data_IF_672965673353
#
_entry.id   IF_672965673353
#
_cell.length_a   1.000
_cell.length_b   1.000
_cell.length_c   1.000
_cell.angle_alpha   90.00
_cell.angle_beta   90.00
_cell.angle_gamma   90.00
#
_symmetry.space_group_name_H-M   'P 1'
#
loop_
_entity.id
_entity.type
_entity.pdbx_description
1 polymer ?
#
# COMPACT_ATOMS: atom_id res chain seq x y z
N UNK A 1 -18.01 -9.38 0.56
CA UNK A 1 -17.35 -8.17 -0.84
C UNK A 1 -16.33 -6.69 0.32
N UNK A 2 -15.03 -6.89 -0.27
CA UNK A 2 -14.17 -6.27 0.11
C UNK A 2 -14.95 -4.28 -0.59
N UNK A 3 -14.08 -3.62 0.11
CA UNK A 3 -14.74 -2.43 -0.31
C UNK A 3 -14.42 -2.17 -1.38
N UNK A 4 -13.68 -2.11 -1.98
CA UNK A 4 -13.44 -2.14 -3.65
C UNK A 4 -13.78 -2.74 -4.26
N UNK A 5 -14.27 -3.83 -4.42
CA UNK A 5 -14.73 -5.19 -5.09
C UNK A 5 -15.47 -4.71 -6.48
N UNK A 6 -16.22 -3.47 -6.24
CA UNK A 6 -17.74 -3.55 -7.52
C UNK A 6 -16.40 -1.99 -7.62
N UNK A 7 -15.50 -1.64 -7.59
CA UNK A 7 -15.08 -0.51 -8.44
C UNK A 7 -14.20 -0.59 -9.92
N UNK A 8 -14.52 -1.53 -10.20
CA UNK A 8 -14.03 -2.01 -11.24
C UNK A 8 -13.17 -1.20 -12.56
N UNK A 9 -13.60 0.04 -12.70
CA UNK A 9 -13.34 0.93 -13.36
C UNK A 9 -12.58 1.90 -12.68
N UNK A 10 -12.34 2.01 -11.35
CA UNK A 10 -11.29 2.98 -10.93
C UNK A 10 -9.99 3.32 -11.47
N UNK A 11 -9.71 3.98 -11.95
CA UNK A 11 -8.54 4.61 -12.48
C UNK A 11 -7.56 5.21 -11.38
N UNK A 12 -7.84 5.72 -10.41
CA UNK A 12 -7.25 6.61 -9.58
C UNK A 12 -8.20 5.90 -7.94
N UNK A 13 -7.00 6.20 -6.97
CA UNK A 13 -7.43 5.84 -5.50
C UNK A 13 -6.48 6.56 -4.45
N UNK A 14 -6.93 7.22 -4.43
CA UNK A 14 -5.91 8.44 -3.17
C UNK A 14 -6.40 7.76 -1.94
N UNK A 15 -5.72 7.53 -1.00
CA UNK A 15 -5.28 6.93 0.41
C UNK A 15 -4.90 7.76 0.84
N UNK A 16 -3.69 8.82 0.43
CA UNK A 16 -2.65 9.73 0.97
C UNK A 16 -3.03 10.36 2.45
N UNK A 17 -2.18 10.34 3.00
CA UNK A 17 -2.42 11.80 4.30
C UNK A 17 -3.32 11.06 5.45
N UNK A 18 -3.22 9.91 5.47
CA UNK A 18 -4.60 9.31 6.47
C UNK A 18 -3.65 8.37 7.70
N UNK A 19 -4.73 7.75 8.13
CA UNK A 19 -3.92 6.99 9.25
C UNK A 19 -3.69 5.18 9.08
N UNK A 20 -3.78 4.91 7.88
CA UNK A 20 -4.03 3.78 7.42
C UNK A 20 -2.54 2.87 8.22
N UNK A 21 -2.61 1.71 8.84
CA UNK A 21 -1.51 0.99 9.21
C UNK A 21 -1.04 -0.45 8.65
N UNK A 22 -2.43 -1.02 7.90
CA UNK A 22 -2.60 -1.88 6.75
C UNK A 22 -3.30 -2.19 5.86
N UNK A 23 -3.19 -2.72 5.09
CA UNK A 23 -4.23 -3.15 3.80
C UNK A 23 -5.12 -4.40 3.80
N UNK A 24 -6.14 -4.82 4.13
CA UNK A 24 -6.27 -5.85 4.06
C UNK A 24 -6.47 -6.80 2.91
N UNK A 25 -5.83 -8.15 3.20
CA UNK A 25 -5.67 -8.83 1.74
C UNK A 25 -6.87 -9.04 0.99
N UNK A 26 -6.05 -8.72 -0.14
CA UNK A 26 -6.67 -9.08 -1.63
C UNK A 26 -7.90 -7.65 -1.84
N UNK A 27 -7.78 -6.41 -1.05
CA UNK A 27 -8.96 -5.21 -1.02
C UNK A 27 -8.05 -4.72 -2.17
N UNK A 28 -7.19 -4.81 -3.42
CA UNK A 28 -6.74 -4.19 -4.54
C UNK A 28 -7.14 -5.41 -5.73
N UNK A 29 -7.36 -6.07 -5.88
CA UNK A 29 -7.55 -7.38 -6.36
C UNK A 29 -8.55 -7.02 -8.01
N UNK A 30 -9.43 -6.27 -7.71
CA UNK A 30 -10.68 -5.97 -8.08
C UNK A 30 -10.55 -5.18 -9.48
N UNK A 31 -8.94 -4.04 -8.63
CA UNK A 31 -9.00 -2.93 -9.52
C UNK A 31 -8.08 -3.13 -10.80
N UNK A 32 -8.71 -3.57 -11.61
CA UNK A 32 -7.65 -4.29 -12.75
C UNK A 32 -7.30 -2.91 -13.84
N UNK A 33 -8.35 -1.93 -13.68
CA UNK A 33 -7.83 -0.74 -14.32
C UNK A 33 -7.28 0.10 -13.26
N UNK A 34 -6.72 0.32 -12.61
CA UNK A 34 -6.09 1.30 -11.78
C UNK A 34 -4.54 2.09 -12.39
N UNK A 35 -4.63 2.91 -12.48
CA UNK A 35 -3.46 4.02 -13.23
C UNK A 35 -2.76 4.56 -12.25
N UNK A 36 -3.03 5.04 -10.93
CA UNK A 36 -2.40 5.99 -10.10
C UNK A 36 -3.52 5.71 -8.92
N UNK A 37 -2.55 5.55 -7.64
CA UNK A 37 -2.43 5.32 -6.77
C UNK A 37 -1.57 5.94 -5.83
N UNK A 38 -2.41 6.86 -4.62
CA UNK A 38 -1.20 7.13 -3.41
C UNK A 38 -1.49 6.89 -2.18
N UNK A 39 -0.28 6.74 -1.67
CA UNK A 39 -0.33 5.98 -0.29
C UNK A 39 0.31 6.16 0.74
N UNK A 40 1.74 7.56 0.27
CA UNK A 40 2.11 8.31 0.99
C UNK A 40 1.42 8.80 2.40
N UNK A 41 2.33 9.15 3.40
CA UNK A 41 1.74 9.75 4.43
C UNK A 41 0.57 9.09 5.51
N UNK A 42 1.16 7.82 5.11
CA UNK A 42 0.12 7.02 6.19
C UNK A 42 1.03 6.21 7.41
N UNK A 43 0.66 6.03 8.97
CA UNK A 43 1.70 5.56 9.24
C UNK A 43 1.64 3.86 9.49
N UNK A 44 1.89 3.23 7.90
CA UNK A 44 2.22 1.71 7.71
C UNK A 44 2.77 0.89 8.87
N UNK A 45 2.23 -0.66 9.34
CA UNK A 45 3.09 -0.72 10.43
C UNK A 45 3.55 -1.80 9.47
N UNK A 46 5.17 -2.40 9.26
CA UNK A 46 5.79 -3.14 8.82
C UNK A 46 6.13 -3.83 9.58
N UNK A 47 5.76 -4.02 10.96
CA UNK A 47 6.57 -4.89 11.93
C UNK A 47 5.17 -5.81 11.93
N UNK A 48 3.92 -6.04 11.41
CA UNK A 48 2.52 -6.80 11.49
C UNK A 48 3.34 -7.50 10.24
N UNK A 49 2.71 -8.87 10.23
CA UNK A 49 2.76 -9.80 9.07
C UNK A 49 1.53 -9.10 8.09
N UNK A 50 0.61 -8.54 8.24
CA UNK A 50 -0.35 -8.27 7.69
C UNK A 50 0.03 -6.93 6.67
N UNK A 51 1.06 -6.80 6.49
CA UNK A 51 1.70 -5.58 5.80
C UNK A 51 1.98 -5.98 4.75
N UNK A 52 2.25 -7.62 4.45
CA UNK A 52 2.85 -8.44 3.52
C UNK A 52 2.03 -8.45 2.24
N UNK A 53 0.63 -8.21 2.61
CA UNK A 53 -0.35 -8.11 1.55
C UNK A 53 0.16 -6.37 0.70
N UNK A 54 0.31 -5.49 1.04
CA UNK A 54 0.48 -4.03 0.58
C UNK A 54 2.51 -4.06 0.29
N UNK A 55 2.89 -4.68 0.58
CA UNK A 55 4.39 -4.86 0.66
C UNK A 55 4.44 -4.95 -0.96
N UNK A 56 3.78 -6.54 -1.13
CA UNK A 56 3.88 -7.52 -1.99
C UNK A 56 3.47 -6.74 -3.67
N UNK A 57 1.83 -6.15 -3.10
CA UNK A 57 1.32 -5.39 -3.78
C UNK A 57 1.55 -4.08 -4.57
N UNK A 58 2.61 -3.61 -3.86
CA UNK A 58 2.79 -2.06 -4.78
C UNK A 58 4.48 -2.47 -4.45
N UNK A 59 5.17 -3.55 -4.63
CA UNK A 59 6.20 -4.34 -5.08
C UNK A 59 6.10 -4.54 -6.67
N UNK A 60 4.91 -4.92 -6.85
CA UNK A 60 4.49 -5.32 -7.85
C UNK A 60 3.95 -5.07 -9.59
N UNK A 61 3.05 -3.33 -8.47
CA UNK A 61 2.19 -2.45 -9.23
C UNK A 61 3.57 -1.01 -8.59
N UNK A 62 4.61 -1.01 -8.73
CA UNK A 62 5.11 0.08 -8.36
C UNK A 62 5.31 1.18 -9.21
N UNK A 63 4.75 0.93 -11.06
CA UNK A 63 4.57 1.81 -12.16
C UNK A 63 3.82 2.47 -11.66
N UNK A 64 2.63 2.49 -10.47
CA UNK A 64 1.50 2.79 -10.55
C UNK A 64 1.43 3.97 -9.67
N UNK A 65 2.24 3.56 -8.49
CA UNK A 65 2.20 4.01 -7.17
C UNK A 65 3.34 5.45 -7.00
N UNK A 66 2.49 6.82 -6.17
CA UNK A 66 3.23 7.55 -6.69
C UNK A 66 2.84 8.91 -6.15
N UNK A 67 3.36 9.79 -5.67
CA UNK A 67 2.69 10.96 -5.25
C UNK A 67 2.27 12.21 -5.89
N UNK A 68 1.87 13.57 -5.86
CA UNK A 68 1.71 14.78 -5.67
C UNK A 68 0.68 14.83 -6.94
N UNK A 69 0.27 16.88 -6.84
CA UNK A 69 -0.74 17.06 -8.31
C UNK A 69 0.33 17.98 -9.13
N UNK A 70 0.57 17.54 -10.22
CA UNK A 70 0.50 16.47 -11.12
C UNK A 70 1.23 15.30 -10.98
N UNK A 71 0.72 14.21 -11.20
CA UNK A 71 1.23 13.02 -10.10
C UNK A 71 2.44 12.55 -11.13
N UNK A 72 3.16 11.80 -10.08
CA UNK A 72 4.69 11.53 -10.37
C UNK A 72 4.90 9.94 -9.71
N UNK A 73 5.24 9.29 -10.13
CA UNK A 73 5.42 8.02 -10.36
C UNK A 73 7.21 7.84 -8.85
N UNK A 74 6.73 7.57 -7.99
CA UNK A 74 7.31 7.65 -6.44
C UNK A 74 7.09 6.30 -5.56
N UNK A 75 7.61 5.28 -6.49
CA UNK A 75 7.34 3.92 -5.27
C UNK A 75 7.66 3.39 -4.17
N UNK A 76 8.86 4.50 -3.46
CA UNK A 76 8.91 4.38 -2.43
C UNK A 76 8.46 5.62 -1.31
N UNK A 77 7.52 5.97 -1.75
CA UNK A 77 6.78 7.42 -0.89
C UNK A 77 6.11 6.62 0.21
N UNK A 78 5.30 5.47 -0.02
CA UNK A 78 4.84 4.61 1.04
C UNK A 78 5.89 3.92 2.17
N UNK A 79 5.78 4.52 2.90
CA UNK A 79 6.88 4.30 4.48
C UNK A 79 6.53 3.84 5.44
N UNK A 80 7.56 2.53 6.21
CA UNK A 80 7.29 1.93 7.07
C UNK A 80 7.24 3.01 8.26
N UNK A 81 6.33 3.14 9.24
CA UNK A 81 6.22 3.62 10.43
C UNK A 81 7.50 3.60 11.52
N UNK A 82 8.32 4.41 12.04
CA UNK A 82 9.67 4.27 12.84
C UNK A 82 11.02 4.14 12.07
N UNK A 83 10.56 3.09 11.05
CA UNK A 83 12.00 3.22 10.10
C UNK A 83 12.40 3.77 8.71
N UNK A 84 11.17 4.88 8.55
CA UNK A 84 11.42 5.34 7.40
C UNK A 84 11.78 4.19 6.16
N UNK A 85 11.59 3.33 5.98
CA UNK A 85 11.67 1.97 5.22
C UNK A 85 10.86 1.71 4.24
N UNK A 86 11.10 2.23 2.57
CA UNK A 86 9.78 1.54 1.55
C UNK A 86 9.43 0.54 1.95
N UNK A 87 7.83 0.42 2.65
CA UNK A 87 6.87 -0.61 2.11
C UNK A 87 6.99 -1.77 1.41
N UNK A 88 7.34 -1.24 -0.01
CA UNK A 88 7.35 -2.39 -0.72
C UNK A 88 9.00 -3.18 -0.96
N UNK A 89 9.49 -2.95 0.05
CA UNK A 89 10.98 -3.42 0.38
C UNK A 89 10.58 -4.52 1.28
N UNK A 90 9.53 -4.66 2.13
CA UNK A 90 9.18 -5.54 3.21
C UNK A 90 9.36 -6.89 2.72
N UNK A 91 9.89 -7.72 3.84
CA UNK A 91 10.15 -9.16 3.52
C UNK A 91 9.49 -9.86 5.11
N UNK A 92 8.90 -10.70 4.38
CA UNK A 92 8.36 -11.97 5.91
C UNK A 92 9.28 -12.01 6.86
N UNK A 93 10.92 -12.11 6.74
CA UNK A 93 11.68 -12.13 7.18
C UNK A 93 12.09 -10.96 8.40
N UNK A 94 11.21 -9.99 7.96
CA UNK A 94 11.34 -8.54 8.90
C UNK A 94 10.15 -8.68 9.84
N UNK A 95 8.99 -9.22 9.65
CA UNK A 95 7.44 -8.75 10.12
C UNK A 95 7.80 -10.22 11.32
N UNK A 96 6.33 -10.29 11.64
CA UNK A 96 6.42 -11.08 13.12
C UNK A 96 4.41 -11.24 13.07
N UNK A 97 3.65 -12.31 13.10
CA UNK A 97 2.29 -12.31 13.88
C UNK A 97 2.27 -11.69 15.04
N UNK A 98 3.26 -11.70 16.02
CA UNK A 98 2.96 -11.87 17.22
C UNK A 98 3.27 -9.65 17.25
N UNK A 99 3.33 -8.97 16.44
CA UNK A 99 3.61 -8.18 16.32
C UNK A 99 2.13 -7.14 15.85
N UNK A 100 1.35 -8.25 15.54
CA UNK A 100 0.54 -7.71 15.06
C UNK A 100 -0.81 -6.85 16.40
N UNK A 101 -1.57 -6.19 16.41
CA UNK A 101 -3.08 -5.93 17.23
C UNK A 101 -3.77 -6.80 17.66
#
# INVERSE_FOLDING_TARGET
>A
PGVFDSLVNLQLLALNDNQLTTVPKGAFDSLTKLQYILLHTNPWDCQCTDILYLSGWAAQHSHIVGEGWPWRQSPDNAKCSGTNTPVRAVTEASTSPSKCP
#
